data_IF_681644233936
#
_entry.id   IF_681644233936
#
_cell.length_a   1.000
_cell.length_b   1.000
_cell.length_c   1.000
_cell.angle_alpha   90.00
_cell.angle_beta   90.00
_cell.angle_gamma   90.00
#
_symmetry.space_group_name_H-M   'P 1'
#
loop_
_entity.id
_entity.type
_entity.pdbx_description
1 polymer ?
2 non-polymer ?
3 non-polymer ?
4 water ?
#
# COMPACT_ATOMS: atom_id res chain seq x y z
N UNK A 1 -15.37 4.53 9.99
CA UNK A 1 -13.91 4.65 10.25
C UNK A 1 -13.34 5.91 9.64
N UNK A 2 -12.11 6.24 10.02
CA UNK A 2 -11.45 7.43 9.51
C UNK A 2 -10.17 7.08 8.76
N UNK A 3 -9.99 7.71 7.61
CA UNK A 3 -8.80 7.52 6.79
C UNK A 3 -8.06 8.84 6.90
N UNK A 4 -6.82 8.79 7.36
CA UNK A 4 -6.04 10.02 7.48
C UNK A 4 -4.55 9.71 7.52
N UNK A 5 -3.73 10.76 7.52
CA UNK A 5 -2.30 10.59 7.58
C UNK A 5 -1.97 9.85 8.87
N UNK A 6 -1.09 8.86 8.77
CA UNK A 6 -0.69 8.05 9.90
C UNK A 6 0.15 8.89 10.88
N UNK A 7 -0.22 8.88 12.15
CA UNK A 7 0.53 9.64 13.16
C UNK A 7 1.79 8.87 13.52
N UNK A 8 2.91 9.30 12.94
CA UNK A 8 4.19 8.63 13.15
C UNK A 8 4.73 8.77 14.56
N UNK A 9 4.07 9.61 15.37
CA UNK A 9 4.51 9.78 16.75
C UNK A 9 3.61 9.03 17.73
N UNK A 10 2.71 8.21 17.21
CA UNK A 10 1.82 7.42 18.06
C UNK A 10 2.40 6.01 18.09
N UNK A 11 3.13 5.67 19.16
CA UNK A 11 3.74 4.34 19.29
C UNK A 11 2.75 3.18 19.31
N UNK A 12 1.54 3.44 19.80
CA UNK A 12 0.51 2.40 19.84
C UNK A 12 0.04 2.11 18.41
N UNK A 13 -0.12 3.15 17.61
CA UNK A 13 -0.56 2.98 16.22
C UNK A 13 0.52 2.18 15.46
N UNK A 14 1.78 2.42 15.79
CA UNK A 14 2.87 1.71 15.14
C UNK A 14 2.93 0.26 15.61
N UNK A 15 2.56 0.03 16.87
CA UNK A 15 2.52 -1.34 17.39
C UNK A 15 1.43 -2.11 16.66
N UNK A 16 0.30 -1.45 16.43
CA UNK A 16 -0.80 -2.11 15.73
C UNK A 16 -0.46 -2.39 14.26
N UNK A 17 0.30 -1.50 13.63
CA UNK A 17 0.68 -1.73 12.23
C UNK A 17 1.60 -2.94 12.24
N UNK A 18 2.42 -3.02 13.28
CA UNK A 18 3.35 -4.12 13.44
C UNK A 18 2.57 -5.42 13.57
N UNK A 19 1.55 -5.44 14.42
CA UNK A 19 0.76 -6.65 14.61
C UNK A 19 0.00 -7.01 13.33
N UNK A 20 -0.47 -5.99 12.62
CA UNK A 20 -1.21 -6.22 11.38
C UNK A 20 -0.30 -6.88 10.34
N UNK A 21 0.93 -6.38 10.23
CA UNK A 21 1.88 -6.95 9.27
C UNK A 21 2.23 -8.39 9.63
N UNK A 22 2.49 -8.64 10.91
CA UNK A 22 2.85 -9.98 11.38
C UNK A 22 1.75 -11.01 11.18
N UNK A 23 0.52 -10.64 11.52
CA UNK A 23 -0.60 -11.55 11.39
C UNK A 23 -1.07 -11.79 9.96
N UNK A 24 -0.81 -10.82 9.09
CA UNK A 24 -1.23 -10.95 7.70
C UNK A 24 -0.20 -11.73 6.89
N UNK A 25 1.08 -11.53 7.19
CA UNK A 25 2.15 -12.21 6.49
C UNK A 25 3.21 -12.71 7.46
N UNK A 26 2.89 -13.77 8.23
CA UNK A 26 3.79 -14.37 9.21
C UNK A 26 5.23 -14.50 8.73
N UNK A 27 5.51 -15.51 7.92
CA UNK A 27 6.86 -15.71 7.40
C UNK A 27 7.15 -14.74 6.27
N UNK A 28 6.83 -13.47 6.51
CA UNK A 28 7.04 -12.41 5.53
C UNK A 28 7.33 -11.13 6.31
N UNK A 29 6.85 -11.08 7.55
CA UNK A 29 7.03 -9.93 8.43
C UNK A 29 7.14 -10.38 9.89
N UNK A 30 6.97 -11.68 10.11
CA UNK A 30 7.03 -12.23 11.45
C UNK A 30 8.22 -11.82 12.29
N UNK A 31 9.36 -11.57 11.64
CA UNK A 31 10.57 -11.18 12.36
C UNK A 31 10.94 -9.71 12.16
N UNK A 32 10.86 -9.24 10.92
CA UNK A 32 11.21 -7.86 10.59
C UNK A 32 10.04 -6.89 10.78
N UNK A 33 9.01 -7.34 11.47
CA UNK A 33 7.81 -6.55 11.73
C UNK A 33 8.11 -5.10 12.15
N UNK A 34 8.72 -4.93 13.32
CA UNK A 34 9.04 -3.61 13.82
C UNK A 34 9.96 -2.85 12.87
N UNK A 35 10.94 -3.56 12.32
CA UNK A 35 11.88 -2.96 11.39
C UNK A 35 11.17 -2.43 10.14
N UNK A 36 10.22 -3.21 9.64
CA UNK A 36 9.47 -2.81 8.46
C UNK A 36 8.68 -1.54 8.77
N UNK A 37 8.04 -1.50 9.93
CA UNK A 37 7.27 -0.32 10.32
C UNK A 37 8.17 0.92 10.32
N UNK A 38 9.35 0.82 10.91
CA UNK A 38 10.26 1.96 10.94
C UNK A 38 10.57 2.44 9.53
N UNK A 39 10.77 1.49 8.62
CA UNK A 39 11.06 1.85 7.23
C UNK A 39 9.88 2.62 6.65
N UNK A 40 8.68 2.13 6.95
CA UNK A 40 7.46 2.75 6.45
C UNK A 40 7.21 4.14 7.04
N UNK A 41 7.84 4.43 8.18
CA UNK A 41 7.67 5.72 8.83
C UNK A 41 8.62 6.78 8.27
N UNK A 42 9.48 6.39 7.34
CA UNK A 42 10.43 7.33 6.75
C UNK A 42 9.71 8.57 6.22
N UNK A 43 10.13 9.77 6.69
CA UNK A 43 9.56 11.06 6.31
C UNK A 43 9.33 11.31 4.82
N UNK A 44 10.15 10.71 3.95
CA UNK A 44 9.97 10.91 2.51
C UNK A 44 8.73 10.17 2.01
N UNK A 45 8.40 9.07 2.67
CA UNK A 45 7.25 8.27 2.27
C UNK A 45 5.93 8.84 2.77
N UNK A 46 4.85 8.41 2.12
CA UNK A 46 3.51 8.79 2.52
C UNK A 46 3.03 7.59 3.33
N UNK A 47 2.32 7.86 4.42
CA UNK A 47 1.80 6.80 5.28
C UNK A 47 0.37 7.19 5.66
N UNK A 48 -0.56 6.29 5.37
CA UNK A 48 -1.98 6.51 5.62
C UNK A 48 -2.61 5.39 6.43
N UNK A 49 -3.40 5.77 7.43
CA UNK A 49 -4.06 4.80 8.29
C UNK A 49 -5.57 4.80 8.17
N UNK A 50 -6.15 3.63 8.36
CA UNK A 50 -7.59 3.45 8.37
C UNK A 50 -7.78 3.05 9.83
N UNK A 51 -8.45 3.91 10.60
CA UNK A 51 -8.67 3.67 12.01
C UNK A 51 -10.16 3.60 12.35
N UNK A 52 -10.53 2.60 13.14
CA UNK A 52 -11.91 2.44 13.57
C UNK A 52 -11.94 2.14 15.07
N UNK A 53 -12.64 2.96 15.84
CA UNK A 53 -12.72 2.76 17.29
C UNK A 53 -11.32 2.69 17.89
N UNK A 54 -10.45 3.61 17.48
CA UNK A 54 -9.07 3.64 17.98
C UNK A 54 -8.31 2.35 17.68
N UNK A 55 -8.71 1.65 16.62
CA UNK A 55 -8.04 0.41 16.23
C UNK A 55 -7.58 0.55 14.77
N UNK A 56 -6.31 0.29 14.50
CA UNK A 56 -5.81 0.37 13.13
C UNK A 56 -6.37 -0.84 12.39
N UNK A 57 -7.21 -0.60 11.39
CA UNK A 57 -7.79 -1.70 10.61
C UNK A 57 -7.16 -1.80 9.21
N UNK A 58 -6.37 -0.80 8.84
CA UNK A 58 -5.73 -0.82 7.54
C UNK A 58 -4.62 0.20 7.40
N UNK A 59 -3.73 -0.04 6.45
CA UNK A 59 -2.61 0.86 6.21
C UNK A 59 -2.17 0.81 4.75
N UNK A 60 -1.78 1.96 4.22
CA UNK A 60 -1.30 2.02 2.85
C UNK A 60 -0.18 3.04 2.86
N UNK A 61 0.85 2.78 2.06
CA UNK A 61 1.97 3.69 1.99
C UNK A 61 2.42 3.90 0.55
N UNK A 62 3.29 4.88 0.36
CA UNK A 62 3.83 5.18 -0.97
C UNK A 62 5.26 5.67 -0.79
N UNK A 63 6.12 5.28 -1.74
CA UNK A 63 7.54 5.63 -1.74
C UNK A 63 7.89 6.46 -2.97
N UNK A 64 8.49 7.65 -2.78
CA UNK A 64 8.85 8.45 -3.96
C UNK A 64 10.08 7.81 -4.61
N UNK A 65 9.89 7.20 -5.78
CA UNK A 65 10.97 6.51 -6.49
C UNK A 65 11.60 7.34 -7.62
N UNK A 66 10.79 8.14 -8.29
CA UNK A 66 11.26 8.98 -9.39
C UNK A 66 10.92 10.43 -9.07
N UNK A 67 11.89 11.14 -8.49
CA UNK A 67 11.66 12.52 -8.12
C UNK A 67 10.51 12.52 -7.13
N UNK A 68 9.47 13.30 -7.43
CA UNK A 68 8.28 13.35 -6.59
C UNK A 68 7.11 13.16 -7.54
N UNK A 69 7.44 12.81 -8.78
CA UNK A 69 6.45 12.60 -9.82
C UNK A 69 6.02 11.13 -9.96
N UNK A 70 6.94 10.22 -9.66
CA UNK A 70 6.63 8.80 -9.77
C UNK A 70 6.71 8.13 -8.41
N UNK A 71 5.61 7.55 -7.96
CA UNK A 71 5.57 6.90 -6.64
C UNK A 71 5.18 5.44 -6.70
N UNK A 72 5.72 4.66 -5.77
CA UNK A 72 5.40 3.25 -5.70
C UNK A 72 4.43 3.01 -4.55
N UNK A 73 3.34 2.32 -4.85
CA UNK A 73 2.34 2.01 -3.83
C UNK A 73 2.89 0.81 -3.08
N UNK A 74 3.17 1.01 -1.79
CA UNK A 74 3.71 -0.05 -0.96
C UNK A 74 3.76 0.38 0.50
N UNK A 75 3.13 -0.38 1.40
CA UNK A 75 2.37 -1.59 1.09
C UNK A 75 0.89 -1.22 1.15
N UNK A 76 0.04 -2.24 1.17
CA UNK A 76 -1.39 -2.07 1.33
C UNK A 76 -1.76 -3.27 2.18
N UNK A 77 -2.12 -3.03 3.44
CA UNK A 77 -2.50 -4.13 4.31
C UNK A 77 -3.81 -3.74 4.99
N UNK A 78 -4.78 -4.65 4.93
CA UNK A 78 -6.09 -4.42 5.53
C UNK A 78 -6.48 -5.63 6.37
N UNK A 79 -7.10 -5.37 7.51
CA UNK A 79 -7.53 -6.45 8.39
C UNK A 79 -8.57 -7.32 7.71
N UNK A 80 -8.75 -8.52 8.24
CA UNK A 80 -9.73 -9.45 7.71
C UNK A 80 -11.12 -8.96 8.13
N UNK A 81 -12.01 -8.78 7.17
CA UNK A 81 -13.37 -8.33 7.46
C UNK A 81 -14.19 -8.34 6.18
N UNK A 82 -15.49 -8.15 6.32
CA UNK A 82 -16.38 -8.15 5.16
C UNK A 82 -16.41 -6.83 4.42
N UNK A 83 -15.70 -5.83 4.93
CA UNK A 83 -15.64 -4.53 4.28
C UNK A 83 -14.19 -4.28 3.83
N UNK A 84 -13.40 -5.35 3.83
CA UNK A 84 -12.00 -5.28 3.45
C UNK A 84 -11.75 -4.55 2.13
N UNK A 85 -12.51 -4.89 1.09
CA UNK A 85 -12.34 -4.24 -0.19
C UNK A 85 -12.69 -2.76 -0.13
N UNK A 86 -13.72 -2.42 0.64
CA UNK A 86 -14.12 -1.03 0.77
C UNK A 86 -13.05 -0.27 1.53
N UNK A 87 -12.44 -0.92 2.51
CA UNK A 87 -11.38 -0.29 3.28
C UNK A 87 -10.21 -0.03 2.34
N UNK A 88 -9.82 -1.06 1.59
CA UNK A 88 -8.71 -0.93 0.66
C UNK A 88 -8.96 0.17 -0.36
N UNK A 89 -10.17 0.20 -0.90
CA UNK A 89 -10.54 1.20 -1.90
C UNK A 89 -10.41 2.61 -1.34
N UNK A 90 -10.92 2.82 -0.14
CA UNK A 90 -10.82 4.13 0.47
C UNK A 90 -9.35 4.47 0.76
N UNK A 91 -8.56 3.46 1.11
CA UNK A 91 -7.14 3.72 1.36
C UNK A 91 -6.48 4.17 0.05
N UNK A 92 -6.70 3.41 -1.02
CA UNK A 92 -6.12 3.77 -2.31
C UNK A 92 -6.52 5.17 -2.78
N UNK A 93 -7.80 5.50 -2.69
CA UNK A 93 -8.26 6.82 -3.12
C UNK A 93 -7.63 7.95 -2.30
N UNK A 94 -7.47 7.73 -1.00
CA UNK A 94 -6.87 8.76 -0.17
C UNK A 94 -5.39 8.91 -0.54
N UNK A 95 -4.73 7.79 -0.80
CA UNK A 95 -3.31 7.81 -1.15
C UNK A 95 -3.05 8.59 -2.43
N UNK A 96 -3.88 8.38 -3.45
CA UNK A 96 -3.73 9.07 -4.71
C UNK A 96 -3.81 10.59 -4.49
N UNK A 97 -4.74 11.02 -3.64
CA UNK A 97 -4.89 12.44 -3.33
C UNK A 97 -3.65 12.95 -2.61
N UNK A 98 -3.15 12.17 -1.66
CA UNK A 98 -1.94 12.54 -0.93
C UNK A 98 -0.77 12.65 -1.91
N UNK A 99 -0.59 11.62 -2.73
CA UNK A 99 0.49 11.61 -3.70
C UNK A 99 0.43 12.82 -4.63
N UNK A 100 -0.74 13.07 -5.21
CA UNK A 100 -0.92 14.20 -6.11
C UNK A 100 -0.58 15.52 -5.42
N UNK A 101 -0.90 15.63 -4.14
CA UNK A 101 -0.64 16.87 -3.40
C UNK A 101 0.84 17.10 -3.17
N UNK A 102 1.66 16.07 -3.35
CA UNK A 102 3.10 16.22 -3.17
C UNK A 102 3.81 16.30 -4.51
N UNK A 103 3.06 16.60 -5.57
CA UNK A 103 3.64 16.71 -6.89
C UNK A 103 3.67 15.43 -7.69
N UNK A 104 3.00 14.39 -7.19
CA UNK A 104 2.97 13.12 -7.89
C UNK A 104 2.09 13.12 -9.12
N UNK A 105 2.55 12.41 -10.15
CA UNK A 105 1.82 12.30 -11.41
C UNK A 105 1.34 10.87 -11.63
N UNK A 106 2.15 9.91 -11.22
CA UNK A 106 1.79 8.52 -11.44
C UNK A 106 2.14 7.63 -10.26
N UNK A 107 1.35 6.58 -10.07
CA UNK A 107 1.58 5.63 -8.99
C UNK A 107 1.66 4.25 -9.61
N UNK A 108 2.71 3.50 -9.28
CA UNK A 108 2.85 2.15 -9.80
C UNK A 108 3.01 1.20 -8.64
N UNK A 109 2.88 -0.09 -8.94
CA UNK A 109 3.01 -1.11 -7.93
C UNK A 109 3.42 -2.44 -8.57
N UNK A 110 3.92 -3.35 -7.75
CA UNK A 110 4.30 -4.66 -8.23
C UNK A 110 3.49 -5.67 -7.45
N UNK A 111 2.98 -6.69 -8.13
CA UNK A 111 2.21 -7.71 -7.44
C UNK A 111 2.44 -9.08 -8.05
N UNK A 112 2.45 -10.11 -7.22
CA UNK A 112 2.61 -11.46 -7.72
C UNK A 112 1.19 -12.00 -7.92
N UNK A 113 0.21 -11.15 -7.62
CA UNK A 113 -1.21 -11.48 -7.75
C UNK A 113 -1.62 -12.77 -7.05
N UNK A 114 -1.04 -13.03 -5.89
CA UNK A 114 -1.37 -14.22 -5.12
C UNK A 114 -1.86 -13.80 -3.74
N UNK A 115 -2.64 -14.66 -3.10
CA UNK A 115 -3.16 -14.40 -1.76
C UNK A 115 -2.31 -15.13 -0.73
N UNK A 116 -1.57 -14.36 0.06
CA UNK A 116 -0.70 -14.93 1.09
C UNK A 116 -1.38 -14.90 2.46
N UNK A 141 -10.27 -11.30 -2.92
CA UNK A 141 -10.13 -10.82 -4.29
C UNK A 141 -8.67 -10.74 -4.72
N UNK A 142 -8.39 -11.20 -5.93
CA UNK A 142 -7.04 -11.19 -6.49
C UNK A 142 -6.54 -9.75 -6.61
N UNK A 143 -5.29 -9.49 -6.19
CA UNK A 143 -4.75 -8.13 -6.28
C UNK A 143 -4.96 -7.51 -7.66
N UNK A 144 -4.70 -8.28 -8.71
CA UNK A 144 -4.86 -7.78 -10.07
C UNK A 144 -6.28 -7.25 -10.28
N UNK A 145 -7.28 -8.04 -9.91
CA UNK A 145 -8.67 -7.62 -10.06
C UNK A 145 -8.93 -6.33 -9.28
N UNK A 146 -8.48 -6.32 -8.02
CA UNK A 146 -8.64 -5.17 -7.15
C UNK A 146 -8.12 -3.88 -7.79
N UNK A 147 -6.84 -3.88 -8.19
CA UNK A 147 -6.26 -2.68 -8.80
C UNK A 147 -6.81 -2.34 -10.19
N UNK A 148 -7.18 -3.37 -10.94
CA UNK A 148 -7.73 -3.16 -12.27
C UNK A 148 -9.04 -2.37 -12.17
N UNK A 149 -9.84 -2.67 -11.16
CA UNK A 149 -11.11 -1.98 -10.97
C UNK A 149 -10.91 -0.55 -10.47
N UNK A 150 -9.70 -0.25 -10.00
CA UNK A 150 -9.43 1.09 -9.52
C UNK A 150 -8.74 1.96 -10.56
N UNK A 151 -8.65 1.46 -11.78
CA UNK A 151 -8.02 2.22 -12.84
C UNK A 151 -6.56 1.94 -13.12
N UNK A 152 -5.97 0.95 -12.46
CA UNK A 152 -4.56 0.64 -12.70
C UNK A 152 -4.40 -0.29 -13.90
N UNK A 153 -3.38 -0.01 -14.71
CA UNK A 153 -3.12 -0.81 -15.91
C UNK A 153 -1.73 -1.44 -15.92
N UNK A 154 -1.63 -2.62 -16.51
CA UNK A 154 -0.36 -3.31 -16.57
C UNK A 154 0.64 -2.50 -17.38
N UNK A 155 1.79 -2.19 -16.79
CA UNK A 155 2.82 -1.43 -17.50
C UNK A 155 4.11 -2.24 -17.64
N UNK A 156 4.08 -3.50 -17.20
CA UNK A 156 5.26 -4.33 -17.31
C UNK A 156 5.11 -5.67 -16.62
N UNK A 157 5.96 -6.62 -17.00
CA UNK A 157 5.93 -7.95 -16.41
C UNK A 157 7.36 -8.46 -16.25
N UNK A 158 7.66 -9.07 -15.11
CA UNK A 158 8.99 -9.61 -14.88
C UNK A 158 8.91 -11.12 -14.73
N UNK A 159 9.32 -11.86 -15.78
CA UNK A 159 9.27 -13.32 -15.71
C UNK A 159 10.25 -13.84 -14.67
N UNK A 160 9.93 -14.98 -14.08
CA UNK A 160 10.82 -15.58 -13.10
C UNK A 160 11.10 -14.73 -11.88
N UNK A 161 10.40 -13.61 -11.73
CA UNK A 161 10.62 -12.74 -10.58
C UNK A 161 10.63 -13.51 -9.27
N UNK A 162 9.58 -14.30 -9.05
CA UNK A 162 9.45 -15.08 -7.83
C UNK A 162 9.84 -16.54 -8.03
N UNK A 163 10.36 -16.84 -9.21
CA UNK A 163 10.76 -18.20 -9.53
C UNK A 163 10.44 -18.43 -10.99
N UNK A 164 10.91 -19.54 -11.55
CA UNK A 164 10.64 -19.80 -12.96
C UNK A 164 9.14 -19.76 -13.28
N UNK A 165 8.79 -18.98 -14.29
CA UNK A 165 7.41 -18.82 -14.72
C UNK A 165 6.51 -18.15 -13.69
N UNK A 166 7.07 -17.82 -12.53
CA UNK A 166 6.33 -17.14 -11.46
C UNK A 166 6.68 -15.66 -11.56
N UNK A 167 5.95 -14.91 -12.40
CA UNK A 167 6.21 -13.49 -12.60
C UNK A 167 5.62 -12.52 -11.59
N UNK A 168 6.03 -11.27 -11.73
CA UNK A 168 5.50 -10.21 -10.91
C UNK A 168 4.95 -9.25 -11.95
N UNK A 169 3.76 -8.73 -11.71
CA UNK A 169 3.15 -7.81 -12.66
C UNK A 169 3.21 -6.39 -12.11
N UNK A 170 3.61 -5.45 -12.96
CA UNK A 170 3.68 -4.06 -12.56
C UNK A 170 2.48 -3.35 -13.14
N UNK A 171 1.79 -2.58 -12.30
CA UNK A 171 0.61 -1.83 -12.71
C UNK A 171 0.82 -0.37 -12.33
N UNK A 172 0.19 0.53 -13.06
CA UNK A 172 0.34 1.95 -12.80
C UNK A 172 -0.88 2.76 -13.21
N UNK A 173 -0.94 3.99 -12.72
CA UNK A 173 -2.06 4.87 -13.02
C UNK A 173 -1.60 6.31 -12.94
N UNK A 174 -2.09 7.14 -13.85
CA UNK A 174 -1.76 8.56 -13.82
C UNK A 174 -2.88 9.12 -12.96
N UNK A 175 -2.52 9.66 -11.80
CA UNK A 175 -3.50 10.16 -10.85
C UNK A 175 -3.95 11.62 -10.90
N UNK A 176 -3.63 12.31 -11.99
CA UNK A 176 -4.06 13.70 -12.15
C UNK A 176 -4.35 13.96 -13.62
N UNK A 177 -5.27 14.89 -13.91
CA UNK A 177 -5.63 15.22 -15.29
C UNK A 177 -4.47 15.79 -16.10
N UNK A 178 -4.52 15.58 -17.41
CA UNK A 178 -3.50 16.08 -18.32
C UNK A 178 -3.55 17.60 -18.30
N UNK A 179 -2.46 18.25 -17.87
CA UNK A 179 -2.42 19.72 -17.82
C UNK A 179 -2.56 20.38 -19.19
X LIG B 1 0.94 -3.84 -3.36
X LIG B 1 1.31 -5.06 -4.12
X LIG B 1 -0.46 -3.96 -2.88
X LIG B 1 1.84 -3.69 -2.18
X LIG B 1 1.06 -2.65 -4.23
X LIG C 1 -4.63 4.57 19.31
X LIG C 1 -3.95 5.82 19.32
X LIG C 1 -5.20 4.32 17.92
X LIG C 1 -4.97 2.96 17.56
#
# INVERSE_FOLDING_TARGET
MIISEFDRNNPVLKDQLSDLLRLTWPEEYGDSSAEEVEEMMNPERIAVAAVDQDELVGFIGAIPQYGITGWELHPLVVESSRRKNQIGTRLVNYLEKEVASRGGITIYLGTDDLDHGTTLSQTDLYEHTFDKVASIQNLREHPYEFYEKLGYKIVGVLPNANGWDKPDIWMAKTIIPRPD
PO4 P O1 O2 O3 O4
EDO C1 O1 C2 O2
#
